data_IF_642725273594
#
_entry.id   IF_642725273594
#
_cell.length_a   1.000
_cell.length_b   1.000
_cell.length_c   1.000
_cell.angle_alpha   90.00
_cell.angle_beta   90.00
_cell.angle_gamma   90.00
#
_symmetry.space_group_name_H-M   'P 1'
#
loop_
_entity.id
_entity.type
_entity.pdbx_description
1 polymer ?
#
# COMPACT_ATOMS: atom_id res chain seq x y z
N UNK A 1 5.90 -0.34 8.11
CA UNK A 1 4.76 0.99 7.94
C UNK A 1 5.25 2.16 8.87
N UNK A 2 6.52 2.43 9.18
CA UNK A 2 7.67 3.24 9.82
C UNK A 2 7.02 3.65 10.62
N UNK A 3 6.14 3.56 11.45
CA UNK A 3 5.47 3.29 12.72
C UNK A 3 4.22 4.30 12.43
N UNK A 4 3.80 5.27 11.17
CA UNK A 4 2.77 6.00 10.74
C UNK A 4 1.92 5.73 10.96
N UNK A 5 1.67 4.19 10.40
CA UNK A 5 0.07 3.79 10.58
C UNK A 5 -0.08 3.60 12.54
N UNK A 6 0.72 3.31 12.88
CA UNK A 6 0.54 3.70 14.50
C UNK A 6 0.34 4.52 15.23
N UNK A 7 0.98 5.49 14.87
CA UNK A 7 0.50 6.85 14.86
C UNK A 7 -0.64 7.34 14.76
N UNK A 8 -0.98 7.08 13.67
CA UNK A 8 -2.27 7.81 13.32
C UNK A 8 -3.74 6.53 13.96
N UNK A 9 -3.50 5.39 14.30
CA UNK A 9 -4.24 4.60 14.47
C UNK A 9 -4.67 5.49 16.53
N UNK A 10 -3.43 5.46 16.88
CA UNK A 10 -3.44 5.75 18.32
C UNK A 10 -4.12 7.14 18.67
N UNK A 11 -3.58 8.21 17.60
CA UNK A 11 -4.34 9.53 17.94
C UNK A 11 -5.68 9.52 17.46
N UNK A 12 -5.90 8.89 16.38
CA UNK A 12 -7.26 9.02 15.58
C UNK A 12 -8.32 8.27 16.80
N UNK A 13 -7.67 7.18 17.57
CA UNK A 13 -8.35 6.27 18.67
C UNK A 13 -8.79 7.55 19.72
N UNK A 14 -7.76 8.57 20.09
CA UNK A 14 -7.89 9.25 20.97
C UNK A 14 -9.34 10.56 20.78
N UNK A 15 -9.03 10.74 19.42
CA UNK A 15 -9.98 11.95 18.99
C UNK A 15 -11.26 11.21 19.03
N UNK A 16 -11.55 10.24 18.28
CA UNK A 16 -13.01 9.22 18.62
C UNK A 16 -13.18 9.59 19.57
N UNK A 17 -12.22 9.01 20.73
CA UNK A 17 -12.67 8.55 22.51
C UNK A 17 -13.61 10.08 22.61
N UNK A 18 -12.99 11.06 22.20
CA UNK A 18 -12.96 12.60 21.95
C UNK A 18 -14.56 13.14 21.88
N UNK A 19 -14.71 12.63 20.63
CA UNK A 19 -15.60 13.13 19.79
C UNK A 19 -15.39 14.09 18.74
N UNK A 20 -13.92 14.60 18.81
CA UNK A 20 -13.37 15.87 18.44
C UNK A 20 -13.47 15.76 16.63
N UNK A 21 -14.77 15.80 15.94
CA UNK A 21 -14.35 15.73 14.29
C UNK A 21 -13.75 16.31 13.61
N UNK A 22 -12.94 17.48 14.08
CA UNK A 22 -11.87 18.04 13.72
C UNK A 22 -10.62 17.75 13.66
N UNK A 23 -10.33 17.28 14.52
CA UNK A 23 -9.13 16.38 15.45
C UNK A 23 -8.63 15.00 14.47
N UNK A 24 -10.12 14.19 14.38
CA UNK A 24 -10.38 13.17 13.14
C UNK A 24 -9.91 13.45 11.74
N UNK A 25 -10.55 14.45 11.42
CA UNK A 25 -10.11 15.01 9.87
C UNK A 25 -8.71 15.57 10.04
N UNK A 26 -8.21 16.26 11.11
CA UNK A 26 -6.51 16.34 10.45
C UNK A 26 -5.76 15.49 10.62
N UNK A 27 -5.83 14.12 11.52
CA UNK A 27 -4.86 13.23 11.86
C UNK A 27 -5.25 12.26 10.51
N UNK A 28 -6.15 11.89 10.30
CA UNK A 28 -6.39 11.48 8.76
C UNK A 28 -5.33 11.74 7.14
N UNK A 29 -6.12 13.47 7.13
CA UNK A 29 -5.23 14.09 6.30
C UNK A 29 -3.91 14.28 6.43
N UNK A 30 -3.55 14.70 7.87
CA UNK A 30 -1.91 14.76 7.80
C UNK A 30 -1.36 13.66 7.15
N UNK A 31 -2.01 12.29 7.76
CA UNK A 31 -1.12 11.31 7.57
C UNK A 31 -0.74 10.38 6.15
N UNK A 32 -2.70 10.89 5.77
CA UNK A 32 -1.94 10.00 3.99
C UNK A 32 -1.43 11.25 3.45
N UNK A 33 -1.58 12.90 3.85
CA UNK A 33 -0.16 13.44 3.16
C UNK A 33 1.41 12.92 3.23
N UNK A 34 1.63 12.90 4.56
CA UNK A 34 2.91 12.72 4.74
C UNK A 34 3.42 11.01 3.82
N UNK A 35 2.65 9.76 3.84
CA UNK A 35 3.04 8.81 3.48
C UNK A 35 2.44 9.32 2.13
N UNK A 36 1.74 9.77 0.91
CA UNK A 36 1.65 10.11 -0.30
C UNK A 36 3.01 10.69 -0.71
N UNK A 37 3.52 11.95 0.05
CA UNK A 37 5.03 12.53 -0.34
C UNK A 37 5.95 11.02 0.07
N UNK A 38 6.39 10.58 1.19
CA UNK A 38 6.92 9.55 1.22
C UNK A 38 6.93 8.22 0.00
N UNK A 39 5.60 7.83 -0.44
CA UNK A 39 5.60 7.15 -1.56
C UNK A 39 5.89 7.52 -2.93
N UNK A 40 5.75 8.83 -3.03
CA UNK A 40 6.47 9.65 -4.44
C UNK A 40 8.19 9.42 -4.32
N UNK A 41 8.60 10.23 -2.92
CA UNK A 41 10.12 10.01 -3.12
C UNK A 41 10.63 8.35 -3.21
N UNK A 42 9.94 7.36 -2.94
CA UNK A 42 10.34 5.79 -2.50
C UNK A 42 9.97 5.28 -3.83
N UNK A 43 8.99 5.81 -4.56
CA UNK A 43 9.01 5.57 -6.46
C UNK A 43 10.02 5.97 -7.10
N UNK A 44 10.26 7.33 -6.55
CA UNK A 44 11.39 8.09 -7.43
C UNK A 44 12.82 7.68 -7.91
N UNK A 45 12.87 7.22 -6.06
CA UNK A 45 14.43 7.20 -5.99
C UNK A 45 14.46 5.25 -6.33
N UNK A 46 13.50 4.23 -6.50
CA UNK A 46 13.60 3.13 -6.99
C UNK A 46 13.88 3.35 -8.46
N UNK A 47 13.34 4.14 -9.34
CA UNK A 47 13.44 4.19 -10.47
C UNK A 47 15.32 4.77 -10.98
N UNK A 48 15.29 5.62 -10.45
CA UNK A 48 17.11 5.86 -10.25
C UNK A 48 17.90 4.43 -9.65
N UNK A 49 17.73 3.87 -8.73
CA UNK A 49 18.30 2.72 -7.94
C UNK A 49 18.25 1.24 -9.04
N UNK A 50 17.21 1.34 -9.39
CA UNK A 50 17.06 0.07 -10.33
C UNK A 50 17.56 0.19 -11.50
N UNK A 51 17.62 1.35 -11.97
CA UNK A 51 18.19 1.04 -13.31
C UNK A 51 19.72 1.60 -13.44
N UNK A 52 20.52 1.69 -12.21
CA UNK A 52 22.07 2.14 -12.31
C UNK A 52 22.62 0.20 -11.61
N UNK A 53 21.70 -0.41 -10.61
CA UNK A 53 22.08 -1.71 -10.44
C UNK A 53 22.04 -3.03 -11.05
N UNK A 54 22.96 -3.34 -11.16
CA UNK A 54 22.98 -4.85 -12.11
C UNK A 54 22.74 -6.03 -10.87
N UNK A 55 20.84 -6.23 -11.06
CA UNK A 55 20.40 -6.99 -10.52
C UNK A 55 20.62 -8.50 -10.70
N UNK A 56 20.97 -8.66 -11.76
CA UNK A 56 21.25 -10.52 -12.43
C UNK A 56 22.71 -10.58 -10.60
N UNK A 57 23.39 -9.67 -10.75
CA UNK A 57 24.54 -10.01 -9.93
C UNK A 57 23.85 -9.94 -8.66
N UNK A 58 23.27 -8.99 -8.00
CA UNK A 58 22.95 -8.46 -7.06
C UNK A 58 22.01 -9.84 -6.61
N UNK A 59 21.27 -10.62 -7.20
CA UNK A 59 20.24 -11.56 -6.86
C UNK A 59 20.79 -13.23 -7.32
N UNK A 60 22.65 -12.76 -8.10
CA UNK A 60 22.86 -14.10 -7.86
C UNK A 60 22.26 -15.12 -9.38
N UNK A 61 21.43 -14.04 -10.32
CA UNK A 61 20.61 -14.89 -11.23
C UNK A 61 21.20 -14.83 -12.42
N UNK A 62 21.51 -15.64 -13.60
CA UNK A 62 22.05 -16.00 -14.50
C UNK A 62 21.04 -15.27 -15.59
N UNK A 63 21.88 -14.58 -16.02
CA UNK A 63 21.15 -13.86 -17.76
C UNK A 63 20.35 -14.36 -18.43
N UNK A 64 20.92 -15.79 -18.35
CA UNK A 64 20.21 -16.82 -19.66
C UNK A 64 19.19 -17.64 -19.18
N UNK A 65 18.80 -17.76 -17.37
CA UNK A 65 17.49 -17.68 -16.76
C UNK A 65 16.89 -16.37 -17.14
N UNK A 66 16.94 -15.53 -16.82
CA UNK A 66 16.27 -14.06 -16.29
C UNK A 66 16.54 -13.05 -17.08
N UNK A 67 16.73 -12.58 -18.62
CA UNK A 67 16.79 -11.42 -18.64
C UNK A 67 16.81 -9.93 -18.19
N UNK A 68 18.05 -9.11 -18.18
CA UNK A 68 18.58 -8.34 -17.32
C UNK A 68 17.20 -7.58 -17.25
N UNK A 69 16.59 -7.08 -18.73
CA UNK A 69 15.41 -6.17 -18.98
C UNK A 69 13.74 -6.23 -18.14
N UNK A 70 13.70 -7.69 -18.27
CA UNK A 70 12.94 -8.67 -17.67
C UNK A 70 13.12 -8.22 -16.09
N UNK A 71 13.85 -8.37 -15.68
CA UNK A 71 13.96 -8.33 -13.95
C UNK A 71 14.15 -6.99 -13.67
N UNK A 72 14.78 -6.29 -13.85
CA UNK A 72 14.64 -4.78 -14.04
C UNK A 72 13.30 -3.96 -14.00
N UNK A 73 12.45 -4.24 -15.18
CA UNK A 73 11.00 -4.17 -15.52
C UNK A 73 10.33 -4.39 -13.98
N UNK A 74 10.52 -6.14 -14.03
CA UNK A 74 9.68 -7.04 -12.35
C UNK A 74 9.86 -6.28 -11.43
N UNK A 75 11.45 -5.63 -10.99
CA UNK A 75 11.77 -5.15 -9.54
C UNK A 75 10.83 -3.82 -9.71
N UNK A 76 10.91 -3.03 -10.53
CA UNK A 76 10.29 -1.30 -10.92
C UNK A 76 8.88 -1.50 -10.16
N UNK A 77 7.92 -2.42 -11.04
CA UNK A 77 6.48 -2.79 -10.92
C UNK A 77 6.50 -3.02 -9.68
N UNK A 78 7.44 -3.73 -8.78
CA UNK A 78 7.24 -4.23 -7.54
C UNK A 78 7.33 -3.19 -6.22
N UNK A 79 8.33 -2.21 -6.61
CA UNK A 79 8.72 -0.82 -5.91
C UNK A 79 7.52 0.34 -5.97
N UNK A 80 6.91 0.42 -6.96
CA UNK A 80 5.68 1.08 -7.66
C UNK A 80 4.34 0.59 -6.95
N UNK A 81 4.13 -0.88 -6.37
CA UNK A 81 3.33 -1.29 -5.63
C UNK A 81 3.14 -1.61 -4.19
N UNK A 82 4.63 -1.52 -3.54
CA UNK A 82 4.97 -1.50 -2.41
C UNK A 82 4.81 0.11 -2.50
N UNK A 83 5.14 1.04 -3.24
CA UNK A 83 4.86 2.28 -2.61
C UNK A 83 3.56 2.18 -2.50
N UNK A 84 2.64 2.21 -3.53
CA UNK A 84 1.11 2.49 -3.49
C UNK A 84 0.34 1.58 -2.23
N UNK A 85 1.04 0.49 -1.63
CA UNK A 85 0.22 -0.51 -0.86
C UNK A 85 0.48 0.77 0.61
N UNK A 86 2.28 1.23 0.82
CA UNK A 86 1.90 2.11 1.82
C UNK A 86 1.32 2.87 2.06
N UNK A 87 0.75 3.25 0.94
CA UNK A 87 -0.66 4.50 1.55
C UNK A 87 -2.11 3.95 1.38
N UNK A 88 -2.08 2.75 0.99
CA UNK A 88 -3.81 2.06 0.93
C UNK A 88 -3.82 1.32 1.74
N UNK A 89 -2.74 0.93 2.52
CA UNK A 89 -2.83 0.06 3.69
C UNK A 89 -3.03 0.85 4.89
N UNK A 90 -3.15 2.68 5.09
CA UNK A 90 -3.56 3.42 6.20
C UNK A 90 -4.78 2.90 6.65
N UNK A 91 -5.88 2.39 5.68
CA UNK A 91 -6.66 2.17 5.96
C UNK A 91 -6.85 1.12 6.96
N UNK A 92 -5.69 0.44 6.88
CA UNK A 92 -6.12 -0.90 8.26
C UNK A 92 -5.83 -0.06 9.39
N UNK A 93 -5.01 0.93 9.30
CA UNK A 93 -4.92 1.93 11.51
C UNK A 93 -5.78 2.69 11.48
N UNK A 94 -7.00 2.92 10.48
CA UNK A 94 -8.12 3.67 10.69
C UNK A 94 -9.06 2.28 11.33
N UNK A 95 -9.47 1.02 10.71
CA UNK A 95 -9.32 0.05 10.95
C UNK A 95 -9.44 -0.41 12.42
N UNK A 96 -8.44 -0.31 12.70
CA UNK A 96 -7.76 -0.47 14.39
C UNK A 96 -8.68 0.65 15.17
N UNK A 97 -8.66 2.07 14.95
CA UNK A 97 -8.62 2.87 15.64
C UNK A 97 -10.93 2.47 15.65
N UNK A 98 -11.24 2.64 14.87
CA UNK A 98 -12.58 1.69 14.80
C UNK A 98 -13.19 0.49 15.54
N UNK A 99 -11.92 -0.07 15.99
CA UNK A 99 -12.20 -1.32 16.47
C UNK A 99 -12.82 -2.49 15.68
N UNK A 100 -12.48 -2.35 14.19
CA UNK A 100 -12.67 -3.55 13.13
C UNK A 100 -11.57 -3.86 12.74
N UNK A 101 -10.93 -4.83 14.01
CA UNK A 101 -9.61 -5.72 13.26
C UNK A 101 -10.17 -7.02 12.76
N UNK A 102 -11.18 -7.52 13.13
CA UNK A 102 -11.59 -8.47 12.08
C UNK A 102 -11.58 -8.45 10.25
N UNK A 103 -12.09 -7.03 10.27
CA UNK A 103 -11.74 -6.54 8.62
C UNK A 103 -10.33 -6.37 8.05
N UNK A 104 -9.69 -5.78 8.89
CA UNK A 104 -8.33 -5.92 8.60
C UNK A 104 -7.73 -7.16 8.21
N UNK A 105 -8.08 -8.26 9.23
CA UNK A 105 -7.68 -9.74 9.33
C UNK A 105 -8.57 -10.05 7.82
N UNK A 106 -9.33 -10.18 7.43
CA UNK A 106 -10.18 -10.19 6.22
C UNK A 106 -9.12 -9.54 5.12
N UNK A 107 -9.04 -8.28 4.98
CA UNK A 107 -8.40 -7.67 4.04
C UNK A 107 -7.22 -8.21 3.28
N UNK A 108 -5.98 -9.31 4.31
CA UNK A 108 -5.24 -9.23 4.30
C UNK A 108 -5.30 -10.43 3.85
N UNK A 109 -6.15 -11.51 4.39
CA UNK A 109 -6.83 -12.91 3.70
C UNK A 109 -7.32 -12.92 2.22
N UNK A 110 -7.93 -11.73 2.04
CA UNK A 110 -8.40 -11.40 0.51
C UNK A 110 -7.68 -11.44 -0.47
N UNK A 111 -6.44 -10.49 -0.27
CA UNK A 111 -5.01 -9.89 -0.73
C UNK A 111 -4.72 -11.55 -1.15
N UNK A 112 -4.30 -12.60 -0.10
CA UNK A 112 -3.32 -13.28 -0.14
C UNK A 112 -4.23 -14.91 -1.49
N UNK A 113 -5.63 -14.43 -1.11
CA UNK A 113 -6.85 -15.35 -1.83
C UNK A 113 -6.56 -15.22 -3.01
N UNK A 114 -6.27 -13.85 -3.64
CA UNK A 114 -6.26 -13.22 -5.27
C UNK A 114 -5.43 -13.55 -5.87
N UNK A 115 -4.01 -13.57 -5.18
CA UNK A 115 -2.77 -14.06 -5.88
C UNK A 115 -3.00 -15.75 -5.87
N UNK A 116 -3.90 -16.48 -5.01
CA UNK A 116 -3.68 -18.22 -5.31
C UNK A 116 -4.55 -18.38 -5.89
N UNK A 117 -5.53 -17.54 -6.52
CA UNK A 117 -6.91 -18.08 -7.35
C UNK A 117 -5.65 -17.59 -8.55
N UNK A 118 -4.99 -16.19 -8.82
CA UNK A 118 -4.37 -16.23 -10.31
C UNK A 118 -3.26 -17.45 -10.43
N UNK A 119 -2.27 -18.24 -9.66
CA UNK A 119 -1.72 -19.21 -9.58
C UNK A 119 -2.51 -20.33 -10.22
N UNK A 120 -3.47 -20.68 -9.17
CA UNK A 120 -4.37 -22.05 -9.84
C UNK A 120 -5.17 -21.71 -11.62
N UNK A 121 -5.67 -20.75 -12.05
CA UNK A 121 -6.17 -20.22 -13.07
C UNK A 121 -5.09 -20.21 -14.07
N UNK A 122 -3.75 -19.81 -13.94
CA UNK A 122 -2.85 -19.27 -14.88
C UNK A 122 -2.14 -20.75 -15.30
N UNK A 123 -2.27 -21.90 -14.33
CA UNK A 123 -1.78 -23.04 -14.48
C UNK A 123 -2.54 -24.22 -15.41
N UNK A 124 -3.64 -23.79 -14.80
CA UNK A 124 -5.07 -24.81 -15.91
C UNK A 124 -5.83 -24.38 -17.24
N UNK A 125 -4.95 -22.58 -17.11
CA UNK A 125 -5.04 -22.21 -18.65
C UNK A 125 -3.59 -22.28 -19.32
N UNK A 126 -2.28 -22.94 -18.73
CA UNK A 126 -1.05 -23.21 -19.36
C UNK A 126 -0.81 -21.84 -19.49
N UNK A 127 -0.95 -20.50 -19.26
CA UNK A 127 -0.36 -19.42 -19.71
C UNK A 127 1.30 -19.53 -19.23
N UNK A 128 1.80 -18.80 -20.06
CA UNK A 128 3.42 -18.60 -19.89
C UNK A 128 3.43 -18.03 -18.94
N UNK A 129 4.04 -18.24 -17.72
CA UNK A 129 4.63 -17.43 -16.48
C UNK A 129 5.85 -16.50 -17.26
N UNK A 130 5.60 -15.06 -17.48
CA UNK A 130 6.28 -14.44 -17.31
C UNK A 130 6.62 -13.84 -15.85
N UNK A 131 7.59 -13.05 -15.86
CA UNK A 131 8.04 -12.34 -14.04
C UNK A 131 7.68 -11.14 -13.91
N UNK A 132 7.32 -9.90 -15.41
CA UNK A 132 6.81 -9.29 -15.36
C UNK A 132 5.21 -9.26 -15.07
N UNK A 133 4.75 -10.31 -15.68
CA UNK A 133 3.30 -10.22 -15.59
C UNK A 133 3.05 -10.66 -14.02
N UNK A 134 3.61 -11.72 -13.38
CA UNK A 134 3.05 -12.28 -11.84
C UNK A 134 3.71 -11.29 -11.10
N UNK A 135 4.67 -9.98 -11.34
CA UNK A 135 4.81 -8.76 -10.61
C UNK A 135 3.09 -8.41 -11.07
N UNK A 136 3.14 -7.97 -11.71
CA UNK A 136 2.08 -7.09 -12.04
C UNK A 136 0.60 -7.27 -10.96
N UNK A 137 0.18 -8.98 -11.39
CA UNK A 137 -1.06 -9.34 -10.74
C UNK A 137 -0.46 -9.23 -9.19
N UNK A 138 0.67 -9.41 -8.89
CA UNK A 138 0.89 -9.32 -6.90
C UNK A 138 0.73 -7.89 -6.86
N UNK A 139 0.81 -6.83 -7.44
CA UNK A 139 0.92 -5.57 -6.62
C UNK A 139 -0.56 -5.14 -6.86
N UNK A 140 -1.49 -6.15 -8.05
CA UNK A 140 -2.86 -5.62 -8.42
C UNK A 140 -3.70 -6.64 -7.26
N UNK A 141 -3.06 -7.55 -6.54
CA UNK A 141 -3.78 -8.46 -5.42
C UNK A 141 -3.52 -7.65 -3.97
N UNK A 142 -2.38 -7.31 -3.79
CA UNK A 142 -2.32 -6.56 -2.18
C UNK A 142 -2.59 -4.89 -2.54
N UNK A 143 -3.27 -4.66 -3.70
CA UNK A 143 -3.57 -3.34 -3.66
C UNK A 143 -4.91 -3.28 -3.44
N UNK A 144 -5.89 -3.73 -4.66
CA UNK A 144 -6.94 -3.89 -4.29
C UNK A 144 -7.87 -3.83 -3.21
N UNK A 145 -7.84 -4.79 -2.52
CA UNK A 145 -8.90 -4.80 -1.72
C UNK A 145 -8.60 -3.83 -0.46
N UNK A 146 -7.44 -3.43 -0.61
CA UNK A 146 -7.26 -2.13 0.65
C UNK A 146 -7.60 -0.76 -0.01
N UNK A 147 -7.19 -0.55 -1.25
CA UNK A 147 -8.28 0.10 -2.13
C UNK A 147 -9.60 0.07 -2.07
N UNK A 148 -10.43 -0.59 -1.98
CA UNK A 148 -11.56 -1.11 -2.12
C UNK A 148 -12.26 -0.79 -0.70
N UNK A 149 -11.78 -1.35 0.44
CA UNK A 149 -11.69 -0.69 1.51
C UNK A 149 -12.12 0.80 1.81
N UNK A 150 -11.09 1.54 1.17
CA UNK A 150 -10.61 2.63 1.23
C UNK A 150 -11.75 3.45 1.26
N UNK A 151 -12.03 3.43 -0.23
CA UNK A 151 -13.27 3.52 -0.79
C UNK A 151 -14.73 3.36 -0.19
N UNK A 152 -15.07 2.39 0.17
CA UNK A 152 -16.50 2.17 0.55
C UNK A 152 -16.04 2.80 2.23
N UNK A 153 -15.30 2.91 3.31
CA UNK A 153 -14.86 3.16 4.56
C UNK A 153 -14.89 4.75 4.33
N UNK A 154 -14.46 5.52 3.21
CA UNK A 154 -14.77 6.92 3.05
C UNK A 154 -16.27 7.51 2.48
N UNK A 155 -16.84 6.55 1.74
CA UNK A 155 -18.26 6.64 1.14
C UNK A 155 -19.33 6.11 2.51
N UNK A 156 -19.27 5.69 3.65
CA UNK A 156 -19.71 5.47 4.72
C UNK A 156 -19.90 5.87 5.60
N UNK A 157 -18.93 5.41 6.54
CA UNK A 157 -18.27 5.86 8.14
C UNK A 157 -17.50 6.99 8.45
N UNK A 158 -17.09 7.76 7.53
CA UNK A 158 -15.79 8.88 7.39
C UNK A 158 -16.56 9.85 5.96
N UNK A 159 -17.71 9.95 5.48
CA UNK A 159 -18.16 10.64 4.58
C UNK A 159 -17.28 11.94 4.65
N UNK A 160 -17.68 12.46 5.94
CA UNK A 160 -17.36 14.17 6.32
C UNK A 160 -15.44 14.34 6.30
N UNK A 161 -14.74 13.21 6.68
CA UNK A 161 -13.21 12.80 6.89
C UNK A 161 -12.33 12.45 5.87
N UNK A 162 -12.63 12.97 4.14
CA UNK A 162 -12.31 12.06 3.17
C UNK A 162 -10.82 13.37 3.68
N UNK A 163 -10.00 12.93 3.23
CA UNK A 163 -8.39 13.24 3.34
C UNK A 163 -8.38 14.67 2.58
N UNK A 164 -8.22 15.91 3.21
CA UNK A 164 -7.85 16.98 2.44
C UNK A 164 -7.19 17.94 2.74
N UNK A 165 -6.34 18.62 1.88
CA UNK A 165 -5.36 19.54 2.05
C UNK A 165 -4.94 20.58 2.99
N UNK A 166 -6.33 20.94 3.46
CA UNK A 166 -6.93 22.25 3.92
C UNK A 166 -6.98 21.87 5.59
N UNK A 167 -6.63 20.72 6.05
CA UNK A 167 -6.87 20.11 6.90
C UNK A 167 -5.17 19.82 7.59
N UNK A 168 -4.36 20.25 6.61
CA UNK A 168 -3.09 19.56 7.14
C UNK A 168 -2.36 20.04 8.17
N UNK A 169 -1.88 19.59 9.34
CA UNK A 169 -0.96 20.18 9.95
C UNK A 169 0.39 19.64 10.21
N UNK A 170 1.62 20.81 9.79
CA UNK A 170 2.84 19.88 9.91
C UNK A 170 2.99 19.57 11.82
N UNK A 171 2.62 20.15 12.00
CA UNK A 171 3.32 19.72 13.60
C UNK A 171 2.53 18.36 13.99
N UNK A 172 1.53 18.01 13.99
CA UNK A 172 0.84 16.92 14.27
C UNK A 172 1.80 15.65 13.10
N UNK A 173 2.19 15.73 12.29
CA UNK A 173 2.93 14.54 11.52
C UNK A 173 4.12 14.12 12.51
N UNK A 174 5.10 14.90 13.08
CA UNK A 174 6.04 14.23 14.09
C UNK A 174 5.87 13.79 15.16
N UNK A 175 4.90 13.87 15.87
CA UNK A 175 4.40 13.10 16.96
C UNK A 175 3.74 11.96 16.71
#
# INVERSE_FOLDING_TARGET
>A
DLGIGNGLRNKLTEAITKEDQNEQRMYISSTYMVASVFCIIMVLSSIIIVSKIDWNKVLNISTEIINSDILKKSIIIVFIGVGIHFVTKLVTSILYALQKSALVSLLALLSNFCMLIYMILANQLNLKFNLVTISIVHVIAINIPYFIATIFLFHTSLKEKIPNIKYFESNHAKN
#
